data_IF_189828872301
#
_entry.id   IF_189828872301
#
_cell.length_a   1.000
_cell.length_b   1.000
_cell.length_c   1.000
_cell.angle_alpha   90.00
_cell.angle_beta   90.00
_cell.angle_gamma   90.00
#
_symmetry.space_group_name_H-M   'P 1'
#
loop_
_entity.id
_entity.type
_entity.pdbx_description
1 polymer ?
#
# COMPACT_ATOMS: atom_id res chain seq x y z
N UNK A 1 30.95 11.64 -6.78
CA UNK A 1 31.67 12.41 -5.65
C UNK A 1 30.49 12.16 -4.40
N UNK A 2 30.68 10.65 -4.26
CA UNK A 2 29.68 9.95 -2.30
C UNK A 2 30.17 10.95 -1.25
N UNK A 3 28.98 12.06 -1.28
CA UNK A 3 28.90 12.73 0.23
C UNK A 3 29.21 12.03 1.43
N UNK A 4 30.00 12.31 1.79
CA UNK A 4 30.31 11.25 3.06
C UNK A 4 29.58 11.59 4.05
N UNK A 5 28.68 10.55 4.87
CA UNK A 5 27.48 10.98 5.38
C UNK A 5 27.98 9.74 6.76
N UNK A 6 27.32 10.62 7.82
CA UNK A 6 27.26 9.85 9.64
C UNK A 6 26.28 8.85 9.71
N UNK A 7 27.25 7.63 9.75
CA UNK A 7 25.94 6.32 9.52
C UNK A 7 25.76 6.19 10.83
N UNK A 8 25.92 6.86 11.87
CA UNK A 8 25.28 6.35 13.46
C UNK A 8 23.96 7.52 13.25
N UNK A 9 24.31 8.79 13.19
CA UNK A 9 23.15 9.59 13.09
C UNK A 9 22.31 9.19 11.49
N UNK A 10 22.64 8.78 10.98
CA UNK A 10 21.62 8.38 9.74
C UNK A 10 20.81 7.03 10.24
N UNK A 11 21.70 6.42 11.09
CA UNK A 11 20.92 5.27 11.52
C UNK A 11 19.60 5.37 12.88
N UNK A 12 19.96 6.47 13.49
CA UNK A 12 19.09 6.86 14.31
C UNK A 12 18.03 7.51 13.51
N UNK A 13 18.25 8.36 12.21
CA UNK A 13 16.83 8.85 11.43
C UNK A 13 16.18 8.14 11.06
N UNK A 14 17.15 7.01 10.70
CA UNK A 14 16.08 5.79 9.76
C UNK A 14 15.30 5.27 11.13
N UNK A 15 15.82 4.79 12.25
CA UNK A 15 14.86 4.27 13.50
C UNK A 15 13.83 4.93 13.60
N UNK A 16 13.81 6.30 13.38
CA UNK A 16 12.89 7.34 13.86
C UNK A 16 11.84 7.20 12.93
N UNK A 17 12.27 7.07 11.89
CA UNK A 17 11.86 7.22 10.48
C UNK A 17 10.50 5.85 10.36
N UNK A 18 11.22 5.08 10.57
CA UNK A 18 10.64 3.57 11.04
C UNK A 18 9.63 3.78 12.10
N UNK A 19 9.59 4.37 13.24
CA UNK A 19 8.49 4.78 14.34
C UNK A 19 7.52 5.46 14.15
N UNK A 20 8.10 6.73 13.35
CA UNK A 20 6.79 7.72 13.53
C UNK A 20 6.20 7.67 12.15
N UNK A 21 6.83 7.40 11.21
CA UNK A 21 6.08 7.19 9.58
C UNK A 21 5.59 6.02 9.50
N UNK A 22 6.15 4.85 9.65
CA UNK A 22 6.15 3.03 9.75
C UNK A 22 4.96 2.84 10.50
N UNK A 23 4.85 3.49 12.04
CA UNK A 23 4.08 2.70 13.28
C UNK A 23 4.89 1.38 13.73
N UNK A 24 6.08 1.31 13.48
CA UNK A 24 7.30 0.47 13.96
C UNK A 24 7.29 0.21 15.59
N UNK A 25 6.72 -0.18 16.45
CA UNK A 25 6.62 -0.50 17.95
C UNK A 25 8.14 -0.56 18.58
N UNK A 26 8.14 0.43 19.52
CA UNK A 26 9.55 0.52 20.17
C UNK A 26 10.17 -1.09 20.55
N UNK A 27 9.65 -1.95 20.75
CA UNK A 27 10.33 -3.25 21.54
C UNK A 27 10.83 -3.87 19.70
N UNK A 28 10.26 -3.77 18.47
CA UNK A 28 10.73 -3.65 17.74
C UNK A 28 12.56 -3.00 16.68
N UNK A 29 12.90 -1.85 17.35
CA UNK A 29 13.57 -0.96 17.06
C UNK A 29 14.88 -1.28 17.28
N UNK A 30 15.16 -2.48 18.13
CA UNK A 30 16.27 -2.76 18.64
C UNK A 30 16.51 -3.97 17.35
N UNK A 31 15.85 -4.57 16.96
CA UNK A 31 16.20 -5.91 16.28
C UNK A 31 16.49 -5.25 14.58
N UNK A 32 15.83 -4.26 14.02
CA UNK A 32 15.87 -3.56 13.13
C UNK A 32 17.35 -2.89 12.99
N UNK A 33 17.57 -2.15 14.29
CA UNK A 33 19.09 -1.37 14.45
C UNK A 33 20.08 -2.47 14.00
N UNK A 34 19.86 -3.60 14.90
CA UNK A 34 21.00 -4.68 14.89
C UNK A 34 21.37 -5.22 12.99
N UNK A 35 20.44 -6.00 12.62
CA UNK A 35 20.15 -5.90 11.57
C UNK A 35 20.66 -4.64 10.35
N UNK A 36 20.40 -3.68 10.13
CA UNK A 36 21.04 -2.67 9.34
C UNK A 36 22.83 -2.39 9.74
N UNK A 37 22.49 -2.22 11.21
CA UNK A 37 24.33 -2.74 11.27
C UNK A 37 24.84 -3.13 10.85
N UNK A 38 24.46 -4.51 11.21
CA UNK A 38 25.02 -5.60 10.32
C UNK A 38 25.09 -5.55 8.85
N UNK A 39 23.98 -4.73 8.19
CA UNK A 39 24.29 -4.99 6.57
C UNK A 39 25.41 -3.49 6.49
N UNK A 40 25.08 -2.12 7.41
CA UNK A 40 26.18 -1.23 6.86
C UNK A 40 27.74 -1.98 7.25
N UNK A 41 28.10 -2.59 8.09
CA UNK A 41 29.09 -3.08 8.19
C UNK A 41 29.83 -4.07 6.90
N UNK A 42 29.01 -4.41 6.19
CA UNK A 42 29.63 -5.01 4.60
C UNK A 42 29.13 -4.80 3.38
N UNK A 43 28.33 -3.52 3.52
CA UNK A 43 28.12 -2.93 2.38
C UNK A 43 29.03 -1.72 2.42
N UNK A 44 29.34 -1.39 0.98
CA UNK A 44 30.45 -0.73 0.25
C UNK A 44 29.65 0.67 -0.22
N UNK A 45 28.94 0.23 -1.34
CA UNK A 45 27.59 0.94 -1.56
C UNK A 45 26.02 0.81 -1.26
N UNK A 46 25.72 1.77 -0.89
CA UNK A 46 24.11 1.72 -0.71
C UNK A 46 23.17 1.51 -2.24
N UNK A 47 23.22 0.10 -2.85
CA UNK A 47 22.42 -0.40 -3.66
C UNK A 47 21.40 -1.72 -3.48
N UNK A 48 20.75 -1.79 -4.19
CA UNK A 48 19.78 -3.11 -4.66
C UNK A 48 20.85 -4.31 -4.57
N UNK A 49 22.14 -4.21 -4.97
CA UNK A 49 23.08 -5.17 -5.31
C UNK A 49 23.97 -5.42 -3.88
N UNK A 50 24.30 -4.65 -2.67
CA UNK A 50 24.24 -4.76 -1.58
C UNK A 50 23.25 -5.67 -0.72
N UNK A 51 22.09 -4.98 -0.83
CA UNK A 51 20.84 -5.97 -0.23
C UNK A 51 20.91 -7.60 -0.89
N UNK A 52 21.32 -7.91 -2.13
CA UNK A 52 21.48 -9.54 -2.48
C UNK A 52 22.47 -9.70 -2.07
N UNK A 53 23.58 -8.95 -1.92
CA UNK A 53 25.05 -9.56 -0.95
C UNK A 53 25.17 -9.90 0.37
N UNK A 54 24.45 -9.40 0.97
CA UNK A 54 23.75 -9.23 2.30
C UNK A 54 23.06 -10.47 2.76
N UNK A 55 21.99 -10.65 1.64
CA UNK A 55 21.40 -11.65 1.93
C UNK A 55 21.62 -13.18 1.38
N UNK A 56 22.61 -13.28 0.58
CA UNK A 56 23.68 -14.03 0.23
C UNK A 56 24.31 -14.53 1.13
N UNK A 57 25.00 -13.47 1.65
CA UNK A 57 25.73 -13.91 2.81
C UNK A 57 24.93 -14.61 4.29
N UNK A 58 23.25 -14.11 4.36
CA UNK A 58 23.06 -14.45 5.25
C UNK A 58 22.92 -16.32 5.17
N UNK A 59 22.37 -16.56 3.63
CA UNK A 59 22.12 -17.74 4.02
C UNK A 59 23.41 -18.69 3.58
N UNK A 60 24.77 -17.78 3.42
CA UNK A 60 25.87 -18.67 3.25
C UNK A 60 26.27 -19.05 4.84
N UNK A 61 26.01 -17.89 5.99
CA UNK A 61 26.09 -18.47 7.91
C UNK A 61 25.18 -19.43 8.03
N UNK A 62 24.34 -19.87 7.32
CA UNK A 62 23.59 -20.83 7.76
C UNK A 62 22.00 -20.16 8.57
N UNK A 63 22.21 -19.07 8.37
CA UNK A 63 20.58 -18.32 8.89
C UNK A 63 19.49 -19.30 8.54
N UNK A 64 18.10 -18.83 9.41
CA UNK A 64 17.03 -19.55 9.18
C UNK A 64 16.35 -18.75 7.60
N UNK A 65 15.90 -19.35 7.01
CA UNK A 65 14.79 -18.33 5.87
C UNK A 65 14.13 -17.10 6.49
N UNK A 66 13.34 -17.71 7.81
CA UNK A 66 12.59 -16.21 8.18
C UNK A 66 13.69 -15.28 8.84
N UNK A 67 15.20 -15.44 9.04
CA UNK A 67 16.14 -14.16 9.22
C UNK A 67 16.67 -13.53 7.86
N UNK A 68 16.42 -14.48 7.33
CA UNK A 68 17.21 -13.87 5.86
C UNK A 68 15.95 -13.03 5.22
N UNK A 69 15.04 -13.75 5.64
CA UNK A 69 14.20 -12.02 4.81
C UNK A 69 13.76 -10.87 5.85
N UNK A 70 13.78 -11.13 7.28
CA UNK A 70 13.88 -10.06 8.03
C UNK A 70 14.89 -9.29 7.48
N UNK A 71 16.25 -9.96 7.35
CA UNK A 71 17.47 -9.03 6.88
C UNK A 71 17.27 -7.99 5.89
N UNK A 72 16.90 -9.14 4.76
CA UNK A 72 16.32 -8.44 3.54
C UNK A 72 15.34 -7.00 3.41
N UNK A 73 14.51 -7.58 4.67
CA UNK A 73 13.37 -6.43 4.75
C UNK A 73 14.23 -5.12 5.22
N UNK A 74 14.67 -5.45 6.30
CA UNK A 74 16.05 -4.37 7.18
C UNK A 74 16.89 -3.35 6.13
N UNK A 75 17.59 -4.52 5.14
CA UNK A 75 18.20 -3.77 4.51
C UNK A 75 17.87 -2.77 3.68
N UNK A 76 17.04 -3.26 2.76
CA UNK A 76 16.17 -2.81 1.75
C UNK A 76 15.57 -1.56 2.24
N UNK A 77 14.96 -1.64 3.40
CA UNK A 77 13.78 -0.17 4.03
C UNK A 77 15.16 0.63 4.15
N UNK A 78 16.55 0.13 4.40
CA UNK A 78 17.65 1.51 5.03
C UNK A 78 17.79 1.82 3.62
N UNK A 79 17.99 1.41 2.29
CA UNK A 79 18.44 1.63 1.23
C UNK A 79 17.17 2.28 0.13
N UNK A 80 16.11 2.38 0.59
CA UNK A 80 14.98 3.20 0.20
C UNK A 80 15.17 4.60 1.38
N UNK A 81 15.34 4.44 2.18
CA UNK A 81 15.47 5.83 3.08
C UNK A 81 16.54 6.53 2.45
N UNK A 82 17.70 5.97 2.52
CA UNK A 82 19.19 6.38 1.84
C UNK A 82 18.19 7.75 0.57
N UNK A 83 17.51 6.66 -0.48
CA UNK A 83 17.56 7.27 -1.73
C UNK A 83 16.56 8.42 -1.58
N UNK A 84 15.95 8.33 -0.92
CA UNK A 84 15.18 9.68 0.01
C UNK A 84 16.11 10.93 0.12
N UNK A 85 17.15 10.44 0.39
CA UNK A 85 17.53 11.80 0.75
C UNK A 85 18.11 11.95 2.14
N UNK A 86 17.36 10.36 3.29
CA UNK A 86 17.27 10.78 4.58
C UNK A 86 18.93 10.22 5.24
N UNK A 87 19.52 10.45 4.52
CA UNK A 87 21.61 10.05 4.81
C UNK A 87 21.95 11.86 5.23
N UNK A 88 22.14 11.39 6.52
CA UNK A 88 22.95 12.64 7.54
C UNK A 88 23.89 13.51 6.80
N UNK A 89 24.35 14.24 6.16
CA UNK A 89 25.88 14.85 5.93
C UNK A 89 26.92 14.42 6.71
N UNK A 90 27.32 13.89 7.20
CA UNK A 90 29.21 14.40 7.94
C UNK A 90 29.44 15.65 8.10
N UNK A 91 29.29 16.18 9.31
CA UNK A 91 29.23 17.22 9.88
C UNK A 91 30.99 17.57 9.07
N UNK A 92 31.49 18.52 8.46
CA UNK A 92 32.93 18.79 8.28
C UNK A 92 33.44 19.35 10.09
N UNK A 93 34.34 18.80 10.03
CA UNK A 93 35.13 19.52 11.43
C UNK A 93 36.01 19.79 11.51
N UNK A 94 35.05 21.35 11.73
CA UNK A 94 35.47 22.72 11.75
C UNK A 94 36.95 22.56 12.80
N UNK A 95 38.17 23.10 12.31
CA UNK A 95 38.96 23.14 13.39
C UNK A 95 38.72 23.92 14.42
N UNK A 96 38.89 23.58 15.42
CA UNK A 96 38.70 24.35 16.41
C UNK A 96 39.12 25.93 16.92
N UNK A 97 37.93 26.71 16.62
CA UNK A 97 37.99 28.00 16.87
C UNK A 97 39.32 28.49 17.96
N UNK A 98 40.15 29.43 16.96
CA UNK A 98 41.01 29.85 17.73
C UNK A 98 40.94 31.38 19.00
N UNK A 99 41.40 30.22 19.98
CA UNK A 99 41.61 30.37 21.07
C UNK A 99 41.28 32.11 21.04
N UNK A 100 40.53 32.53 21.35
CA UNK A 100 40.22 34.37 21.62
C UNK A 100 40.39 34.63 22.90
N UNK A 101 41.42 35.50 22.96
CA UNK A 101 42.17 36.30 24.21
C UNK A 101 40.71 36.25 25.39
N UNK A 102 41.41 36.29 26.20
CA UNK A 102 40.08 36.67 27.56
C UNK A 102 39.50 38.04 27.37
N UNK A 103 38.45 38.36 27.48
CA UNK A 103 37.87 39.25 27.24
C UNK A 103 38.28 40.11 28.81
N UNK A 104 38.87 41.42 28.42
CA UNK A 104 39.05 42.53 29.51
C UNK A 104 38.27 42.19 30.57
N UNK A 105 38.16 42.26 32.45
CA UNK A 105 37.67 42.36 33.03
C UNK A 105 36.99 43.78 33.00
N UNK A 106 35.78 44.00 32.52
CA UNK A 106 34.64 44.49 33.06
C UNK A 106 34.30 44.26 34.36
N UNK A 107 34.56 45.79 34.82
CA UNK A 107 34.37 46.21 36.72
C UNK A 107 32.96 46.10 36.50
N UNK A 108 32.30 45.95 38.07
CA UNK A 108 30.97 45.44 38.73
C UNK A 108 29.95 46.15 37.88
N UNK A 109 28.92 46.09 37.51
CA UNK A 109 27.85 47.21 37.23
C UNK A 109 27.68 47.73 38.37
N UNK A 110 27.39 49.25 37.85
CA UNK A 110 26.32 50.11 38.72
C UNK A 110 24.73 49.76 39.34
N UNK A 111 24.25 49.48 40.30
CA UNK A 111 22.36 49.23 40.37
C UNK A 111 21.81 50.17 39.95
N UNK A 112 21.49 50.65 38.82
CA UNK A 112 20.15 51.25 38.61
C UNK A 112 19.60 50.87 37.29
N UNK A 113 18.21 49.93 37.63
CA UNK A 113 16.91 50.61 37.21
C UNK A 113 16.30 49.29 36.91
N UNK A 114 15.27 49.84 38.15
CA UNK A 114 13.71 48.57 38.76
C UNK A 114 13.03 49.84 38.03
N UNK A 115 12.60 48.84 36.40
CA UNK A 115 11.25 49.42 35.77
C UNK A 115 9.99 48.31 35.71
N UNK A 116 8.83 48.26 36.11
CA UNK A 116 8.38 47.03 35.53
C UNK A 116 7.94 46.79 33.98
N UNK A 117 8.76 44.93 34.11
CA UNK A 117 7.82 44.29 32.79
C UNK A 117 6.55 44.09 33.26
N UNK A 118 5.55 44.20 32.63
CA UNK A 118 4.34 43.73 32.47
C UNK A 118 4.25 41.92 32.02
N UNK A 119 3.66 41.37 32.53
CA UNK A 119 3.70 39.80 32.29
C UNK A 119 2.19 39.28 31.19
N UNK A 120 2.05 38.92 30.16
CA UNK A 120 1.16 38.36 29.90
C UNK A 120 0.41 37.68 29.91
N UNK A 121 -0.84 37.32 29.98
CA UNK A 121 -1.94 36.26 30.78
C UNK A 121 -1.56 34.83 29.96
N UNK A 122 -1.31 33.76 30.57
CA UNK A 122 -1.02 32.23 30.63
C UNK A 122 -2.94 31.98 30.50
N UNK A 123 -3.62 31.37 29.57
CA UNK A 123 -4.49 31.37 29.26
C UNK A 123 -4.23 29.50 29.88
N UNK A 124 -5.02 29.26 30.60
CA UNK A 124 -5.66 27.85 31.35
C UNK A 124 -6.48 27.22 30.06
N UNK A 125 -6.23 26.17 29.65
CA UNK A 125 -7.26 25.20 28.75
C UNK A 125 -7.08 24.03 28.96
N UNK A 126 -6.94 23.44 29.92
CA UNK A 126 -7.36 21.77 29.90
C UNK A 126 -8.56 21.56 31.16
N UNK A 127 -9.53 20.50 31.44
CA UNK A 127 -9.08 19.60 30.34
C UNK A 127 -10.26 18.17 30.01
N UNK A 128 -9.76 17.54 29.60
CA UNK A 128 -10.78 16.09 29.74
C UNK A 128 -11.51 15.42 28.53
N UNK A 129 -11.12 14.52 27.69
CA UNK A 129 -12.16 13.88 27.79
C UNK A 129 -11.09 12.24 27.44
N UNK A 130 -10.91 11.58 28.17
CA UNK A 130 -10.40 10.17 28.00
C UNK A 130 -11.78 9.10 27.55
N UNK A 131 -11.62 8.33 26.28
CA UNK A 131 -12.06 7.27 26.04
C UNK A 131 -11.26 5.86 25.99
N UNK A 132 -11.20 5.42 26.86
CA UNK A 132 -10.32 3.89 26.84
C UNK A 132 -11.78 3.12 25.95
N UNK A 133 -11.11 2.26 24.93
CA UNK A 133 -11.79 0.77 24.16
C UNK A 133 -10.36 0.55 24.01
N UNK A 134 -9.96 -0.83 24.42
CA UNK A 134 -9.77 -2.05 23.95
C UNK A 134 -10.35 -2.79 23.55
N UNK A 135 -10.15 -4.22 23.13
CA UNK A 135 -8.98 -4.97 23.54
C UNK A 135 -8.03 -5.31 22.97
N UNK A 136 -6.96 -5.21 23.18
CA UNK A 136 -5.47 -5.74 22.71
C UNK A 136 -5.44 -7.34 23.11
N UNK A 137 -5.46 -7.92 21.84
CA UNK A 137 -4.56 -9.28 21.65
C UNK A 137 -3.74 -9.65 22.22
N UNK A 138 -3.86 -9.90 23.61
CA UNK A 138 -2.70 -10.39 24.46
C UNK A 138 -2.30 -12.15 23.58
N UNK A 139 -1.18 -12.43 22.73
CA UNK A 139 -0.39 -13.05 22.29
C UNK A 139 0.71 -14.38 23.83
N UNK A 140 -0.03 -15.10 24.33
CA UNK A 140 0.92 -15.62 25.59
C UNK A 140 2.10 -15.90 25.10
N UNK A 141 3.31 -15.71 25.05
CA UNK A 141 4.56 -15.97 25.15
C UNK A 141 5.18 -17.22 25.73
N UNK A 142 4.21 -18.06 26.06
CA UNK A 142 4.34 -18.85 26.92
C UNK A 142 4.33 -20.73 26.69
N UNK A 143 4.04 -20.49 25.56
CA UNK A 143 3.90 -22.29 24.66
C UNK A 143 4.73 -22.39 24.31
N UNK A 144 5.93 -22.31 24.22
CA UNK A 144 7.30 -23.43 24.25
C UNK A 144 7.96 -23.88 25.16
N UNK A 145 7.46 -25.22 25.19
CA UNK A 145 8.58 -26.51 25.31
C UNK A 145 7.34 -27.72 25.36
N UNK A 146 7.81 -28.84 25.12
CA UNK A 146 7.19 -30.06 25.29
C UNK A 146 6.20 -30.88 24.02
N UNK A 147 6.89 -31.31 22.89
CA UNK A 147 6.74 -32.26 21.97
C UNK A 147 8.02 -33.34 22.15
N UNK A 148 7.69 -34.56 22.55
CA UNK A 148 8.80 -35.35 22.56
C UNK A 148 9.84 -35.55 21.18
N UNK A 149 11.00 -35.71 21.73
CA UNK A 149 11.92 -35.97 20.62
C UNK A 149 11.11 -37.91 20.14
N UNK A 150 10.97 -37.37 18.89
CA UNK A 150 10.90 -39.12 18.18
C UNK A 150 12.01 -39.14 17.19
N UNK A 151 12.86 -39.78 18.12
CA UNK A 151 14.16 -40.32 16.95
C UNK A 151 13.55 -41.10 16.08
N UNK A 152 13.68 -40.61 14.59
CA UNK A 152 13.36 -40.58 12.93
C UNK A 152 14.72 -41.09 12.71
N UNK A 153 15.27 -42.11 12.20
CA UNK A 153 16.45 -42.57 11.64
C UNK A 153 16.67 -42.01 10.30
N UNK A 154 17.95 -41.73 10.59
CA UNK A 154 18.33 -41.02 9.11
C UNK A 154 18.21 -41.60 7.42
N UNK A 155 16.72 -41.53 6.82
CA UNK A 155 16.70 -42.01 5.59
C UNK A 155 17.19 -40.93 4.86
N UNK A 156 18.70 -41.21 4.19
CA UNK A 156 18.88 -40.72 3.09
C UNK A 156 18.38 -40.36 1.90
N UNK A 157 17.51 -39.60 2.15
CA UNK A 157 16.61 -38.87 1.18
C UNK A 157 17.64 -38.41 -0.56
N UNK A 158 17.62 -38.71 -1.17
CA UNK A 158 18.43 -38.70 -2.45
C UNK A 158 18.00 -37.13 -2.81
N UNK A 159 19.16 -36.20 -3.52
CA UNK A 159 18.83 -34.96 -3.91
C UNK A 159 18.06 -34.76 -4.48
N UNK A 160 16.60 -33.83 -4.46
CA UNK A 160 15.73 -33.70 -4.98
C UNK A 160 16.26 -32.99 -6.97
N UNK A 161 15.77 -33.74 -7.99
CA UNK A 161 15.88 -33.39 -8.97
C UNK A 161 16.42 -32.02 -8.92
N UNK A 162 17.34 -31.64 -9.87
CA UNK A 162 17.17 -30.27 -10.58
C UNK A 162 16.31 -29.50 -10.55
N UNK A 163 15.80 -28.66 -10.83
CA UNK A 163 14.44 -27.90 -11.22
C UNK A 163 14.89 -27.42 -12.18
N UNK A 164 14.38 -28.10 -13.56
CA UNK A 164 14.75 -27.55 -15.19
C UNK A 164 14.05 -26.51 -15.21
N UNK A 165 13.28 -25.73 -14.29
CA UNK A 165 12.83 -24.39 -15.14
C UNK A 165 13.60 -23.47 -13.99
N UNK A 166 14.61 -22.64 -15.02
CA UNK A 166 15.65 -21.55 -14.86
C UNK A 166 14.22 -20.61 -13.92
N UNK A 167 14.43 -20.00 -13.10
CA UNK A 167 14.37 -19.11 -12.01
C UNK A 167 14.19 -18.33 -13.17
N UNK A 168 12.81 -17.45 -13.91
CA UNK A 168 12.64 -16.60 -14.67
C UNK A 168 13.43 -15.20 -14.31
N UNK A 169 14.95 -15.35 -15.38
CA UNK A 169 14.97 -14.31 -15.64
C UNK A 169 14.56 -13.05 -15.21
N UNK A 170 15.02 -11.99 -14.32
CA UNK A 170 14.38 -10.18 -14.66
C UNK A 170 14.43 -10.01 -16.16
N UNK A 171 14.12 -10.64 -16.68
CA UNK A 171 14.58 -10.09 -18.54
C UNK A 171 13.24 -9.51 -18.76
N UNK A 172 12.80 -8.12 -18.07
CA UNK A 172 12.48 -7.19 -18.79
C UNK A 172 12.63 -5.98 -17.82
N UNK A 173 13.56 -4.67 -17.97
CA UNK A 173 13.28 -3.18 -17.05
C UNK A 173 11.53 -3.17 -17.24
N UNK A 174 10.79 -3.26 -15.88
CA UNK A 174 8.91 -2.62 -15.76
C UNK A 174 9.05 -1.64 -17.69
N UNK A 175 8.06 -2.43 -18.75
CA UNK A 175 8.08 -1.49 -20.00
C UNK A 175 7.40 -0.52 -19.55
N UNK A 176 8.21 0.61 -19.49
CA UNK A 176 7.57 2.14 -19.41
C UNK A 176 6.57 2.44 -18.33
N UNK A 177 7.03 3.00 -17.60
CA UNK A 177 5.92 3.20 -16.09
C UNK A 177 4.78 4.80 -16.88
N UNK A 178 4.29 3.81 -17.80
CA UNK A 178 3.18 4.92 -18.40
C UNK A 178 1.87 3.47 -18.87
N UNK A 179 0.51 4.86 -18.44
CA UNK A 179 -0.69 4.36 -18.51
C UNK A 179 -1.10 3.28 -19.46
N UNK A 180 -0.41 3.59 -20.57
CA UNK A 180 -0.50 2.61 -21.83
C UNK A 180 0.32 1.40 -21.68
N UNK A 181 1.22 1.20 -21.09
CA UNK A 181 1.74 0.09 -20.71
C UNK A 181 1.20 -0.78 -19.82
N UNK A 182 0.41 0.00 -18.87
CA UNK A 182 -0.58 -0.84 -17.69
C UNK A 182 -1.60 -1.54 -18.22
N UNK A 183 -2.27 -1.06 -19.53
CA UNK A 183 -3.14 -0.99 -19.85
C UNK A 183 -2.92 -1.94 -21.03
N UNK A 184 -2.08 -2.39 -21.50
CA UNK A 184 -1.65 -3.64 -22.71
C UNK A 184 -1.25 -4.80 -21.58
N UNK A 185 -1.29 -4.47 -20.37
CA UNK A 185 -1.02 -5.82 -19.77
C UNK A 185 -2.04 -6.43 -19.04
N UNK A 186 -3.32 -5.24 -19.36
CA UNK A 186 -4.70 -6.06 -19.03
C UNK A 186 -5.65 -6.84 -20.08
N UNK A 187 -5.45 -6.41 -21.47
CA UNK A 187 -5.48 -7.00 -22.92
C UNK A 187 -4.32 -7.85 -23.33
N UNK A 188 -3.40 -8.75 -22.42
CA UNK A 188 -2.77 -9.65 -22.81
C UNK A 188 -3.55 -11.08 -22.69
N UNK A 189 -3.21 -12.07 -23.59
CA UNK A 189 -4.12 -13.36 -23.04
C UNK A 189 -3.72 -13.93 -21.92
N UNK A 190 -3.11 -13.40 -20.93
CA UNK A 190 -2.97 -14.17 -19.58
C UNK A 190 -4.01 -13.42 -19.08
N UNK A 191 -4.23 -11.94 -19.18
CA UNK A 191 -5.30 -10.78 -19.32
C UNK A 191 -6.50 -11.50 -18.72
N UNK A 192 -6.80 -11.84 -20.59
CA UNK A 192 -8.29 -12.66 -20.72
C UNK A 192 -8.25 -14.07 -20.24
N UNK A 193 -7.65 -14.51 -19.79
CA UNK A 193 -7.72 -15.80 -18.99
C UNK A 193 -7.88 -15.37 -18.06
N UNK A 194 -7.32 -15.01 -17.26
CA UNK A 194 -7.50 -14.65 -15.74
C UNK A 194 -8.75 -14.02 -15.56
N UNK A 195 -9.45 -13.12 -16.72
CA UNK A 195 -10.54 -12.45 -16.88
C UNK A 195 -12.25 -13.43 -16.74
N UNK A 196 -11.37 -14.39 -17.52
CA UNK A 196 -12.57 -15.43 -17.68
C UNK A 196 -12.68 -16.32 -16.56
N UNK A 197 -11.74 -17.08 -15.99
CA UNK A 197 -11.30 -17.50 -14.73
C UNK A 197 -12.71 -17.13 -13.61
N UNK A 198 -12.20 -15.39 -13.27
CA UNK A 198 -12.62 -14.42 -12.47
C UNK A 198 -14.84 -14.59 -12.99
N UNK A 199 -14.81 -15.05 -13.77
CA UNK A 199 -16.25 -15.40 -14.39
C UNK A 199 -17.02 -16.66 -14.51
N UNK A 200 -16.23 -17.42 -14.08
CA UNK A 200 -16.25 -18.81 -14.21
C UNK A 200 -18.01 -19.08 -13.23
N UNK A 201 -17.95 -18.31 -11.64
CA UNK A 201 -18.74 -18.22 -10.94
C UNK A 201 -20.43 -18.03 -11.31
N UNK A 202 -20.47 -17.23 -12.65
CA UNK A 202 -21.29 -17.14 -13.53
C UNK A 202 -22.41 -18.17 -14.22
N UNK A 203 -21.23 -19.13 -14.35
CA UNK A 203 -21.48 -20.38 -15.13
C UNK A 203 -23.17 -21.20 -13.78
N UNK A 204 -22.48 -20.53 -12.83
CA UNK A 204 -23.72 -21.60 -11.80
C UNK A 204 -24.72 -20.93 -12.36
N UNK A 205 -25.24 -19.78 -12.60
CA UNK A 205 -26.41 -18.86 -13.11
C UNK A 205 -27.47 -19.57 -13.85
N UNK A 206 -26.64 -20.65 -14.78
CA UNK A 206 -27.65 -21.34 -15.62
C UNK A 206 -28.26 -22.53 -14.91
N UNK A 207 -28.25 -23.13 -13.47
CA UNK A 207 -28.86 -23.75 -12.73
C UNK A 207 -30.21 -23.64 -12.13
N UNK A 208 -30.82 -22.15 -12.83
CA UNK A 208 -32.32 -21.42 -12.29
C UNK A 208 -31.59 -20.27 -11.31
N UNK A 209 -32.73 -19.61 -11.05
CA UNK A 209 -33.31 -18.52 -10.46
C UNK A 209 -31.85 -18.15 -9.10
N UNK A 210 -32.30 -19.42 -8.37
CA UNK A 210 -31.74 -19.48 -6.96
C UNK A 210 -29.62 -18.90 -7.28
N UNK A 211 -29.43 -19.84 -7.87
CA UNK A 211 -28.11 -20.47 -8.32
C UNK A 211 -27.62 -18.40 -9.43
N UNK A 212 -28.62 -18.23 -10.00
CA UNK A 212 -28.43 -16.91 -10.72
C UNK A 212 -27.68 -15.79 -9.47
N UNK A 213 -28.68 -15.55 -8.64
CA UNK A 213 -28.32 -14.77 -7.35
C UNK A 213 -26.66 -15.17 -6.76
N UNK A 214 -26.97 -15.82 -6.45
CA UNK A 214 -25.60 -16.56 -6.04
C UNK A 214 -24.48 -16.53 -6.98
N UNK A 215 -24.54 -16.76 -7.90
CA UNK A 215 -23.36 -16.30 -8.81
C UNK A 215 -23.18 -15.22 -8.98
N UNK A 216 -24.06 -14.32 -9.03
CA UNK A 216 -23.64 -12.64 -9.16
C UNK A 216 -22.93 -12.37 -7.99
N UNK A 217 -23.38 -12.62 -6.81
CA UNK A 217 -23.09 -12.48 -5.44
C UNK A 217 -21.56 -12.90 -5.57
N UNK A 218 -21.08 -14.53 -6.01
CA UNK A 218 -19.65 -15.07 -6.28
C UNK A 218 -18.81 -13.78 -7.15
N UNK A 219 -19.26 -13.90 -8.24
CA UNK A 219 -18.54 -13.11 -8.91
C UNK A 219 -18.49 -11.36 -8.82
N UNK A 220 -19.05 -10.69 -7.82
CA UNK A 220 -18.53 -9.56 -7.89
C UNK A 220 -17.85 -9.41 -6.43
N UNK A 221 -18.30 -10.63 -5.50
CA UNK A 221 -17.01 -10.76 -4.01
C UNK A 221 -15.59 -11.28 -5.02
N UNK A 222 -15.45 -11.98 -5.72
CA UNK A 222 -14.30 -12.44 -6.85
C UNK A 222 -13.55 -10.82 -8.06
N UNK A 223 -14.23 -9.91 -7.69
CA UNK A 223 -14.24 -8.59 -8.85
C UNK A 223 -13.35 -8.00 -7.64
N UNK A 224 -14.26 -7.82 -6.39
CA UNK A 224 -13.58 -6.67 -5.71
C UNK A 224 -12.24 -7.18 -5.17
N UNK A 225 -11.89 -8.66 -4.59
CA UNK A 225 -10.96 -9.11 -4.24
C UNK A 225 -9.91 -8.97 -4.87
N UNK A 226 -9.93 -9.27 -6.42
CA UNK A 226 -9.03 -9.25 -7.56
C UNK A 226 -8.87 -7.82 -7.60
N UNK A 227 -9.66 -6.64 -7.50
CA UNK A 227 -9.06 -5.71 -8.12
C UNK A 227 -7.96 -5.13 -6.74
N UNK A 228 -8.87 -5.24 -5.56
CA UNK A 228 -7.38 -4.65 -4.95
C UNK A 228 -6.08 -5.61 -4.73
N UNK A 229 -6.44 -7.06 -4.96
CA UNK A 229 -4.69 -7.93 -5.54
C UNK A 229 -4.17 -6.92 -6.68
N UNK A 230 -5.06 -6.78 -7.59
CA UNK A 230 -3.99 -6.08 -8.82
C UNK A 230 -3.41 -4.72 -8.49
N UNK A 231 -4.58 -4.08 -8.09
CA UNK A 231 -3.78 -2.39 -7.13
C UNK A 231 -2.57 -2.65 -6.41
N UNK A 232 -2.67 -3.54 -5.68
CA UNK A 232 -1.28 -3.76 -4.42
C UNK A 232 -0.31 -4.60 -5.76
N UNK A 233 -0.31 -5.50 -6.71
CA UNK A 233 0.43 -5.73 -7.06
C UNK A 233 1.24 -4.88 -7.82
N UNK A 234 0.43 -4.23 -8.45
CA UNK A 234 0.83 -2.78 -9.87
C UNK A 234 1.33 -1.66 -8.83
N UNK A 235 0.57 -1.46 -7.65
CA UNK A 235 1.47 -0.53 -6.72
C UNK A 235 2.96 -0.98 -5.95
N UNK A 236 3.16 -2.14 -6.29
CA UNK A 236 4.30 -3.11 -5.63
C UNK A 236 5.18 -3.21 -6.74
N UNK A 237 5.06 -2.34 -7.89
CA UNK A 237 5.96 -2.58 -9.07
C UNK A 237 6.06 -3.95 -9.52
N UNK A 238 5.39 -4.89 -9.08
CA UNK A 238 5.57 -6.71 -9.58
C UNK A 238 5.41 -6.46 -10.98
N UNK A 239 5.85 -7.22 -11.99
CA UNK A 239 5.80 -7.66 -13.33
C UNK A 239 4.57 -8.25 -13.50
N UNK A 240 3.75 -8.64 -14.58
CA UNK A 240 2.71 -9.54 -14.99
C UNK A 240 1.54 -9.30 -14.15
N UNK A 241 0.63 -10.44 -14.02
CA UNK A 241 -0.35 -10.65 -13.34
C UNK A 241 -0.37 -11.29 -12.17
N UNK A 242 -1.32 -10.92 -10.87
CA UNK A 242 -0.94 -11.56 -9.55
C UNK A 242 -1.23 -13.16 -9.69
N UNK A 243 0.28 -13.86 -9.38
CA UNK A 243 0.32 -14.94 -9.87
C UNK A 243 -0.23 -16.37 -9.25
N UNK A 244 -1.15 -15.65 -8.44
CA UNK A 244 -1.68 -16.60 -7.28
C UNK A 244 -2.48 -15.55 -6.78
N UNK A 245 -3.89 -15.93 -6.38
CA UNK A 245 -4.93 -14.90 -5.45
C UNK A 245 -3.85 -15.05 -4.13
N UNK A 246 -4.00 -13.33 -3.41
CA UNK A 246 -3.08 -13.26 -2.25
C UNK A 246 -3.58 -13.71 -0.92
N UNK A 247 -2.52 -14.30 0.02
CA UNK A 247 -2.90 -14.49 0.97
C UNK A 247 -4.28 -13.99 1.96
N UNK A 248 -4.14 -13.02 1.49
CA UNK A 248 -5.68 -11.88 2.45
C UNK A 248 -6.41 -11.49 1.32
N UNK A 249 -7.34 -12.61 0.83
CA UNK A 249 -8.33 -12.91 -0.17
C UNK A 249 -9.61 -11.61 0.63
N UNK A 250 -9.88 -12.45 1.62
CA UNK A 250 -11.31 -11.74 2.49
C UNK A 250 -10.78 -10.32 2.63
N UNK A 251 -9.28 -9.68 3.27
CA UNK A 251 -9.01 -8.38 3.55
C UNK A 251 -9.25 -7.68 2.29
N UNK A 252 -8.83 -8.30 0.79
CA UNK A 252 -8.93 -7.69 -0.26
C UNK A 252 -10.29 -7.41 -0.40
N UNK A 253 -11.50 -8.08 -0.32
CA UNK A 253 -12.69 -8.85 -0.66
C UNK A 253 -13.51 -7.37 0.62
N UNK A 254 -13.42 -6.96 1.26
CA UNK A 254 -13.51 -5.90 2.36
C UNK A 254 -13.20 -4.55 2.00
N UNK A 255 -12.27 -4.53 1.59
CA UNK A 255 -11.89 -2.99 0.60
C UNK A 255 -12.44 -2.94 -0.60
N UNK A 256 -12.61 -3.87 -1.23
CA UNK A 256 -13.30 -3.73 -2.59
C UNK A 256 -15.05 -3.31 -2.33
N UNK A 257 -15.84 -3.83 -1.33
CA UNK A 257 -16.88 -3.96 -0.71
C UNK A 257 -17.04 -2.45 0.26
N UNK A 258 -16.08 -2.11 0.79
CA UNK A 258 -16.01 -0.68 1.20
C UNK A 258 -15.54 0.36 0.34
N UNK A 259 -15.23 0.77 -0.79
CA UNK A 259 -15.48 1.60 -1.80
C UNK A 259 -16.98 1.34 -2.23
N UNK A 260 -17.06 -0.08 -3.22
CA UNK A 260 -18.20 0.03 -3.54
C UNK A 260 -19.79 0.72 -2.69
N UNK A 261 -19.43 0.94 -1.21
CA UNK A 261 -20.04 1.69 -0.23
C UNK A 261 -19.96 3.21 -0.43
N UNK A 262 -18.76 3.54 -0.66
CA UNK A 262 -18.66 4.75 -0.90
C UNK A 262 -18.84 5.25 -2.09
N UNK A 263 -19.21 4.49 -3.30
CA UNK A 263 -19.79 4.75 -4.53
C UNK A 263 -21.07 4.62 -4.52
N UNK A 264 -22.04 3.95 -3.43
CA UNK A 264 -23.11 4.14 -3.59
C UNK A 264 -24.30 5.15 -2.34
N UNK A 265 -22.99 5.45 -1.83
CA UNK A 265 -23.60 6.09 -0.52
C UNK A 265 -24.52 7.26 -1.08
N UNK A 266 -23.79 8.37 -1.87
CA UNK A 266 -23.91 9.89 -2.12
C UNK A 266 -25.65 9.66 -2.90
N UNK A 267 -26.30 8.56 -3.69
CA UNK A 267 -27.17 8.61 -4.44
C UNK A 267 -28.19 7.73 -3.55
N UNK A 268 -27.71 6.97 -2.86
CA UNK A 268 -28.08 6.17 -1.46
C UNK A 268 -29.36 7.34 -0.56
N UNK A 269 -28.22 8.26 0.29
CA UNK A 269 -28.26 9.16 0.83
C UNK A 269 -28.91 10.43 0.36
N UNK A 270 -28.90 10.59 -1.08
CA UNK A 270 -30.09 11.49 -2.04
C UNK A 270 -31.71 11.02 -1.71
N UNK A 271 -31.34 10.21 -2.93
CA UNK A 271 -32.93 9.48 -2.38
C UNK A 271 -34.29 8.84 -1.19
N UNK A 272 -33.09 8.88 -0.06
CA UNK A 272 -33.52 8.67 1.34
C UNK A 272 -33.59 9.73 2.02
N UNK A 273 -33.29 10.98 1.61
CA UNK A 273 -33.03 12.09 1.86
C UNK A 273 -34.27 13.72 1.66
N UNK A 274 -34.38 13.13 0.07
CA UNK A 274 -35.11 14.09 -0.94
C UNK A 274 -36.39 13.16 -1.26
N UNK A 275 -37.38 13.72 -1.02
CA UNK A 275 -38.66 13.15 -2.09
C UNK A 275 -39.29 13.52 -2.97
N UNK A 276 -39.89 12.83 -4.10
CA UNK A 276 -40.88 13.26 -5.46
C UNK A 276 -39.20 13.15 -6.47
N UNK A 277 -39.49 14.14 -7.34
CA UNK A 277 -38.49 14.41 -8.74
C UNK A 277 -37.56 14.95 -8.50
N UNK A 278 -37.40 15.88 -7.52
CA UNK A 278 -35.88 15.79 -7.18
C UNK A 278 -35.16 15.51 -6.65
N UNK A 279 -35.86 13.99 -6.16
CA UNK A 279 -34.76 13.23 -5.50
C UNK A 279 -33.88 12.70 -6.81
N UNK A 280 -34.77 11.58 -8.01
CA UNK A 280 -34.68 11.08 -8.88
C UNK A 280 -33.89 11.90 -10.08
N UNK A 281 -33.51 13.39 -9.89
CA UNK A 281 -33.20 14.51 -10.77
C UNK A 281 -31.92 14.76 -10.16
N UNK A 282 -31.47 14.39 -8.82
CA UNK A 282 -29.87 14.36 -7.87
C UNK A 282 -30.03 13.01 -8.01
N UNK A 283 -29.93 11.99 -8.11
CA UNK A 283 -29.34 10.46 -8.00
C UNK A 283 -28.43 10.13 -9.12
N UNK A 284 -28.58 10.94 -9.94
CA UNK A 284 -27.98 10.72 -11.60
C UNK A 284 -26.64 11.81 -10.96
N UNK A 285 -26.58 12.92 -10.47
CA UNK A 285 -25.23 13.96 -10.62
C UNK A 285 -24.49 13.26 -9.21
N UNK A 286 -25.24 12.77 -7.98
CA UNK A 286 -24.68 12.57 -6.80
C UNK A 286 -24.18 10.70 -6.93
N UNK A 287 -24.66 10.33 -8.32
CA UNK A 287 -23.62 8.95 -8.61
C UNK A 287 -22.78 8.98 -9.33
N UNK A 288 -22.27 9.90 -9.90
CA UNK A 288 -21.23 10.92 -10.63
C UNK A 288 -20.23 11.61 -9.65
N UNK A 289 -20.28 11.61 -8.18
CA UNK A 289 -19.73 12.38 -7.01
C UNK A 289 -19.49 10.81 -6.27
N UNK A 290 -20.07 9.74 -6.29
CA UNK A 290 -20.00 8.57 -5.49
C UNK A 290 -18.52 7.64 -6.44
N UNK A 291 -18.66 7.81 -7.75
CA UNK A 291 -18.09 7.14 -8.45
C UNK A 291 -16.44 7.94 -8.86
N UNK A 292 -16.63 9.07 -8.56
CA UNK A 292 -15.14 10.57 -8.71
C UNK A 292 -14.44 10.27 -7.25
N UNK A 293 -15.21 9.87 -6.24
CA UNK A 293 -14.60 9.32 -4.83
C UNK A 293 -14.30 7.97 -4.72
N UNK A 294 -14.49 7.28 -5.94
CA UNK A 294 -13.98 5.63 -5.51
C UNK A 294 -12.30 5.88 -5.56
N UNK A 295 -11.75 6.14 -6.76
CA UNK A 295 -10.25 6.20 -6.50
C UNK A 295 -9.54 6.98 -5.22
N UNK A 296 -10.43 7.67 -4.86
CA UNK A 296 -9.19 8.74 -3.04
C UNK A 296 -9.96 7.07 -2.54
N UNK A 297 -10.94 6.98 -2.51
CA UNK A 297 -11.44 5.82 -1.13
C UNK A 297 -10.26 4.57 -1.04
N UNK A 298 -10.02 4.01 -2.63
CA UNK A 298 -9.65 2.65 -2.84
C UNK A 298 -7.76 3.09 -2.97
N UNK A 299 -7.44 3.98 -2.95
CA UNK A 299 -6.30 4.71 -2.62
C UNK A 299 -5.64 4.78 -1.21
N UNK A 300 -6.76 5.44 -0.29
CA UNK A 300 -6.67 5.02 0.85
C UNK A 300 -7.07 3.99 2.20
N UNK A 301 -7.97 3.03 1.06
CA UNK A 301 -7.75 1.55 1.18
C UNK A 301 -6.39 0.58 1.43
N UNK A 302 -5.90 0.52 0.06
CA UNK A 302 -4.29 0.40 -0.28
C UNK A 302 -3.53 1.21 0.74
N UNK A 303 -3.24 2.10 1.35
CA UNK A 303 -1.80 2.96 2.01
C UNK A 303 -2.58 2.52 3.38
N UNK A 304 -3.41 2.55 3.66
CA UNK A 304 -3.75 1.67 5.22
C UNK A 304 -3.79 0.37 5.26
N UNK A 305 -3.73 -0.11 4.49
CA UNK A 305 -4.16 -1.55 4.44
C UNK A 305 -5.26 -2.53 5.16
N UNK A 306 -5.93 -1.25 5.41
CA UNK A 306 -7.51 -1.24 5.88
C UNK A 306 -8.64 -0.98 5.38
N UNK A 307 -9.88 -1.87 5.37
CA UNK A 307 -11.06 -1.23 4.67
C UNK A 307 -11.76 -0.29 4.91
N UNK A 308 -11.39 0.04 6.53
CA UNK A 308 -12.14 0.96 7.22
C UNK A 308 -11.56 2.60 6.48
N UNK A 309 -10.75 2.67 6.18
CA UNK A 309 -9.86 3.92 5.60
C UNK A 309 -10.59 4.10 4.30
N UNK A 310 -11.64 3.86 3.96
CA UNK A 310 -12.36 3.69 2.69
C UNK A 310 -13.21 5.11 2.87
N UNK A 311 -13.73 4.85 4.80
CA UNK A 311 -14.44 5.77 5.03
C UNK A 311 -13.59 6.75 5.58
N UNK A 312 -12.79 7.64 5.42
CA UNK A 312 -12.18 8.55 6.62
C UNK A 312 -11.80 9.52 5.06
N UNK A 313 -12.92 10.63 5.20
CA UNK A 313 -12.89 11.67 4.40
C UNK A 313 -11.45 12.82 4.44
N UNK A 314 -10.95 12.78 5.49
CA UNK A 314 -9.77 13.36 6.00
C UNK A 314 -8.22 12.84 4.83
N UNK A 315 -8.66 11.24 4.57
CA UNK A 315 -7.66 10.73 3.88
C UNK A 315 -7.88 11.10 2.48
N UNK A 316 -9.29 11.16 2.18
CA UNK A 316 -9.30 11.10 0.59
C UNK A 316 -8.93 12.76 0.35
N UNK A 317 -9.11 13.63 0.81
CA UNK A 317 -8.68 14.93 0.89
C UNK A 317 -7.30 14.99 0.54
N UNK A 318 -6.17 14.24 1.45
CA UNK A 318 -5.15 14.28 1.57
C UNK A 318 -4.16 13.79 0.44
N UNK A 319 -4.85 12.63 0.09
CA UNK A 319 -4.29 12.39 -1.59
C UNK A 319 -5.01 13.12 -2.97
N UNK A 320 -6.04 13.92 -2.99
CA UNK A 320 -6.54 14.30 -3.68
C UNK A 320 -5.94 15.86 -4.26
N UNK A 321 -5.19 16.14 -2.72
CA UNK A 321 -4.30 17.41 -2.59
C UNK A 321 -2.46 16.88 -2.68
N UNK A 322 -2.72 15.65 -2.33
CA UNK A 322 -1.24 14.90 -3.06
C UNK A 322 -0.86 14.92 -4.63
N UNK A 323 -1.91 14.46 -5.14
CA UNK A 323 -2.36 13.93 -6.77
C UNK A 323 -2.73 15.27 -7.43
N UNK A 324 -2.64 15.93 -6.88
CA UNK A 324 -3.89 17.53 -7.67
C UNK A 324 -3.85 16.91 -8.98
N UNK A 325 -3.22 16.99 -9.74
CA UNK A 325 -3.13 17.06 -11.35
C UNK A 325 -3.52 16.05 -11.47
N UNK A 326 -2.92 14.69 -10.90
CA UNK A 326 -3.52 13.54 -11.64
C UNK A 326 -4.62 13.15 -11.14
N UNK A 327 -5.31 13.51 -10.11
CA UNK A 327 -6.34 12.80 -9.50
C UNK A 327 -7.31 12.89 -10.46
N UNK A 328 -7.27 14.03 -11.36
CA UNK A 328 -8.38 14.59 -12.39
C UNK A 328 -8.51 13.86 -13.52
N UNK A 329 -7.15 13.15 -13.90
CA UNK A 329 -6.77 12.34 -15.15
C UNK A 329 -7.24 10.79 -14.79
N UNK A 330 -7.03 10.59 -13.91
CA UNK A 330 -7.54 8.98 -13.17
C UNK A 330 -8.85 9.26 -12.67
N UNK A 331 -9.71 10.21 -12.39
CA UNK A 331 -11.04 10.24 -12.48
C UNK A 331 -11.71 9.94 -13.63
N UNK A 332 -11.15 10.99 -14.47
CA UNK A 332 -11.82 11.27 -15.82
C UNK A 332 -11.64 9.26 -16.84
N UNK A 333 -10.17 8.78 -16.54
CA UNK A 333 -10.13 7.25 -16.97
C UNK A 333 -11.31 6.50 -16.31
N UNK A 334 -11.12 6.60 -14.68
CA UNK A 334 -12.22 5.59 -14.26
C UNK A 334 -13.67 6.20 -14.40
N UNK A 335 -14.09 6.98 -14.49
CA UNK A 335 -15.50 7.34 -15.03
C UNK A 335 -15.73 7.03 -16.64
N UNK A 336 -14.51 6.84 -17.23
CA UNK A 336 -14.59 6.40 -18.66
C UNK A 336 -14.81 5.14 -19.07
N UNK A 337 -14.13 4.48 -18.37
CA UNK A 337 -14.00 2.76 -17.91
C UNK A 337 -15.62 2.39 -17.35
N UNK A 338 -16.08 3.16 -16.39
CA UNK A 338 -16.97 2.81 -15.82
C UNK A 338 -18.45 3.09 -16.79
N UNK A 339 -18.24 4.18 -17.99
CA UNK A 339 -19.26 4.18 -18.64
C UNK A 339 -18.94 3.46 -19.95
N UNK A 340 -18.05 2.60 -20.33
CA UNK A 340 -17.76 1.78 -21.58
C UNK A 340 -17.99 0.57 -20.63
N UNK A 341 -18.12 -0.08 -19.56
CA UNK A 341 -18.42 -1.37 -18.85
C UNK A 341 -20.02 -0.86 -19.07
N UNK A 342 -20.76 0.01 -18.62
CA UNK A 342 -21.95 0.07 -18.58
C UNK A 342 -22.64 0.13 -19.73
N UNK A 343 -22.37 1.12 -20.85
CA UNK A 343 -22.92 1.28 -22.17
C UNK A 343 -22.97 0.03 -22.64
N UNK A 344 -21.54 -0.70 -22.98
CA UNK A 344 -20.95 -1.83 -23.38
C UNK A 344 -21.93 -3.23 -22.67
N UNK A 345 -22.14 -3.12 -21.06
CA UNK A 345 -23.15 -4.10 -20.80
C UNK A 345 -24.40 -3.91 -21.37
N UNK A 346 -25.14 -2.83 -21.75
CA UNK A 346 -26.17 -2.23 -22.42
C UNK A 346 -26.37 -2.86 -23.49
N UNK A 347 -25.87 -2.26 -24.35
CA UNK A 347 -25.31 -2.43 -25.72
C UNK A 347 -25.73 -4.03 -26.32
N UNK A 348 -24.96 -4.67 -25.45
CA UNK A 348 -24.20 -6.30 -25.50
C UNK A 348 -25.46 -6.96 -25.49
N UNK A 349 -26.70 -6.44 -24.03
CA UNK A 349 -27.47 -6.75 -24.10
C UNK A 349 -28.64 -7.03 -25.13
N UNK A 350 -28.79 -5.61 -25.42
CA UNK A 350 -29.72 -4.98 -26.66
C UNK A 350 -29.38 -5.60 -27.81
N UNK A 351 -28.45 -5.82 -28.52
CA UNK A 351 -27.73 -6.40 -29.53
C UNK A 351 -27.59 -8.24 -29.86
N UNK A 352 -27.61 -8.47 -28.38
CA UNK A 352 -27.65 -10.44 -28.25
C UNK A 352 -28.77 -10.90 -28.39
N UNK A 353 -30.00 -10.02 -27.86
CA UNK A 353 -31.19 -10.30 -27.56
C UNK A 353 -31.60 -11.99 -26.64
N UNK A 354 -30.59 -12.28 -26.41
CA UNK A 354 -30.01 -13.48 -25.89
C UNK A 354 -29.56 -13.50 -24.07
N UNK A 355 -30.38 -13.11 -22.66
CA UNK A 355 -29.48 -12.71 -21.72
C UNK A 355 -28.41 -13.37 -21.22
N UNK A 356 -28.30 -14.85 -21.80
CA UNK A 356 -27.94 -15.80 -21.35
C UNK A 356 -25.88 -15.36 -21.82
N UNK A 357 -26.02 -15.30 -23.36
CA UNK A 357 -25.03 -15.08 -23.97
C UNK A 357 -24.26 -13.65 -23.96
N UNK A 358 -25.33 -12.65 -23.79
CA UNK A 358 -24.73 -11.19 -22.84
C UNK A 358 -24.11 -11.17 -21.50
N UNK A 359 -24.40 -12.47 -20.78
CA UNK A 359 -24.22 -12.11 -19.49
C UNK A 359 -22.86 -13.15 -19.91
N UNK A 360 -22.48 -13.59 -20.63
CA UNK A 360 -20.97 -14.73 -20.64
C UNK A 360 -20.45 -13.97 -21.19
N UNK A 361 -20.56 -13.04 -22.03
CA UNK A 361 -19.68 -11.84 -22.82
C UNK A 361 -19.53 -10.31 -21.69
N UNK A 362 -20.36 -9.84 -21.12
CA UNK A 362 -20.23 -8.91 -20.51
C UNK A 362 -19.39 -9.25 -18.89
N UNK A 363 -19.38 -10.36 -18.54
CA UNK A 363 -17.89 -10.45 -17.51
C UNK A 363 -17.25 -10.22 -17.64
N UNK A 364 -16.39 -11.06 -18.44
CA UNK A 364 -14.99 -10.80 -18.79
C UNK A 364 -14.97 -9.52 -19.05
N UNK A 365 -15.82 -8.41 -19.85
CA UNK A 365 -15.81 -7.45 -20.35
C UNK A 365 -16.01 -6.70 -19.17
N UNK A 366 -16.64 -6.93 -18.23
CA UNK A 366 -16.39 -5.81 -17.00
C UNK A 366 -14.97 -6.65 -15.79
N UNK A 367 -14.97 -7.53 -15.94
CA UNK A 367 -13.30 -8.11 -15.37
C UNK A 367 -11.99 -6.96 -16.17
N UNK A 368 -11.87 -6.94 -17.11
CA UNK A 368 -11.22 -6.16 -18.04
C UNK A 368 -11.24 -4.82 -17.85
N UNK A 369 -12.47 -4.06 -17.62
CA UNK A 369 -12.32 -2.64 -17.03
C UNK A 369 -11.96 -3.01 -15.89
N UNK A 370 -12.39 -3.31 -15.02
CA UNK A 370 -11.95 -3.39 -13.84
C UNK A 370 -10.58 -3.73 -13.53
N UNK A 371 -9.74 -4.24 -13.97
CA UNK A 371 -8.60 -4.69 -14.21
C UNK A 371 -7.62 -3.28 -14.59
N UNK A 372 -8.09 -3.05 -15.68
CA UNK A 372 -7.54 -1.44 -16.07
C UNK A 372 -7.66 -0.54 -15.10
N UNK A 373 -9.04 -0.16 -14.52
CA UNK A 373 -9.33 0.53 -13.28
C UNK A 373 -8.26 0.16 -11.92
N UNK A 374 -7.95 -1.00 -11.47
CA UNK A 374 -6.86 -1.14 -10.75
C UNK A 374 -5.84 -1.17 -10.94
N UNK A 375 -5.14 -1.20 -11.99
CA UNK A 375 -3.86 -0.84 -12.72
C UNK A 375 -3.48 0.61 -12.92
N UNK A 376 -4.08 1.05 -13.62
CA UNK A 376 -3.88 2.59 -13.41
C UNK A 376 -4.14 3.30 -12.08
N UNK A 377 -4.83 3.14 -10.93
CA UNK A 377 -5.11 3.70 -9.98
C UNK A 377 -3.29 3.08 -9.12
N UNK A 378 -3.04 1.53 -9.50
CA UNK A 378 -1.64 1.01 -8.43
C UNK A 378 -0.51 1.39 -9.36
N UNK A 379 -0.64 2.02 -10.69
CA UNK A 379 0.74 2.93 -11.25
C UNK A 379 0.64 4.62 -10.64
N UNK A 380 -0.41 4.62 -10.28
CA UNK A 380 -0.54 5.93 -9.59
C UNK A 380 -0.04 6.20 -8.32
N UNK A 381 -0.38 4.81 -7.53
CA UNK A 381 0.04 4.78 -6.36
C UNK A 381 1.29 4.50 -6.02
N UNK A 382 2.06 3.73 -6.97
CA UNK A 382 3.29 3.75 -7.06
C UNK A 382 4.42 4.53 -7.16
N UNK A 383 3.83 5.62 -8.34
CA UNK A 383 4.71 6.75 -8.55
C UNK A 383 4.30 7.85 -7.48
N UNK A 384 3.16 8.28 -6.90
CA UNK A 384 3.02 8.88 -5.41
C UNK A 384 2.67 8.82 -4.92
N UNK A 385 2.54 7.76 -4.04
CA UNK A 385 2.36 7.56 -2.67
C UNK A 385 3.42 7.50 -2.17
N UNK A 386 4.32 6.67 -2.54
CA UNK A 386 6.03 7.10 -1.42
C UNK A 386 6.21 7.94 -0.38
N UNK A 387 5.57 8.92 -0.61
CA UNK A 387 5.47 9.85 0.46
C UNK A 387 4.87 10.16 1.27
N UNK A 388 3.70 9.34 1.46
CA UNK A 388 2.52 9.82 2.61
C UNK A 388 2.32 8.18 3.42
N UNK A 389 2.97 7.77 3.45
CA UNK A 389 3.22 7.08 4.22
C UNK A 389 4.10 7.48 6.23
#
# INVERSE_FOLDING_TARGET
MSAEWDRARSLEAFLDDLHRHRGIGQEHLPRYRALVESFLAGAQDLDERAVDRFVANCAAQGRSDKQCKAAATAAGAFVAFAHRGGLVPAEPILPPPPLLPPPPLVGPPDPAFSGPLAAPPLADLSPAASSSFGPALTIDPAALDDTPRRSEEPHALAPPPPNLNPPALPTQPAEADNLEGDLRRVISGEGIAFALAVSAPLLLGFMGGTFFLLSRVLHYAALAATFFAMLEHVAAGRPGLPGAMSENLAGNFFRGLAVIVVAVLPPLVTFMRLDGPLALALVIPMSLVGIALMPAAALACQANQSALAAFMPHLWFRIIDALRRDYAVIVAVFMALMIVQSVGAWMLMWILQMPVIASLLEAPFSCLCTFAMATSLGGVARRGLGGLG
#
